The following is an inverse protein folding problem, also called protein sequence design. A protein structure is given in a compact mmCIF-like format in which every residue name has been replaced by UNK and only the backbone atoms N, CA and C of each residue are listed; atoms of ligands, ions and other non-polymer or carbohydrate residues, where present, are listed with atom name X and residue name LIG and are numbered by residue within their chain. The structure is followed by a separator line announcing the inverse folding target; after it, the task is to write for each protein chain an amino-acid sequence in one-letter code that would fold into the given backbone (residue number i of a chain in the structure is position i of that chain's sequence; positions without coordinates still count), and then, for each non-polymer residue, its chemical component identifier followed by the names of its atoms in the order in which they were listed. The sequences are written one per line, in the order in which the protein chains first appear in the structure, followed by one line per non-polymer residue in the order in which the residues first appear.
data_IF_719176717454
#
_entry.id   IF_719176717454
#
_cell.length_a   1.000
_cell.length_b   1.000
_cell.length_c   1.000
_cell.angle_alpha   90.00
_cell.angle_beta   90.00
_cell.angle_gamma   90.00
#
_symmetry.space_group_name_H-M   'P 1'
#
loop_
_entity.id
_entity.type
_entity.pdbx_description
1 polymer ?
#
# COMPACT_ATOMS: atom_id res chain seq x y z
N UNK A 1 -0.96 -16.97 15.08
CA UNK A 1 -1.38 -16.90 13.53
C UNK A 1 -1.34 -15.43 13.20
N UNK A 2 0.07 -15.23 12.84
CA UNK A 2 0.41 -13.26 12.48
C UNK A 2 -0.21 -12.96 11.48
N UNK A 3 -0.81 -13.80 10.19
CA UNK A 3 -1.55 -13.00 9.10
C UNK A 3 -3.14 -12.43 9.46
N UNK A 4 -4.07 -12.91 10.39
CA UNK A 4 -4.81 -11.50 10.84
C UNK A 4 -4.68 -10.39 10.89
N UNK A 5 -3.42 -9.93 11.95
CA UNK A 5 -3.96 -8.29 12.45
C UNK A 5 -3.49 -7.62 10.78
N UNK A 6 -2.15 -8.31 10.03
CA UNK A 6 -2.05 -7.55 8.82
C UNK A 6 -3.31 -7.19 7.78
N UNK A 7 -4.67 -7.63 8.12
CA UNK A 7 -5.49 -7.55 7.25
C UNK A 7 -6.62 -6.53 7.89
N UNK A 8 -6.33 -5.52 9.13
CA UNK A 8 -6.76 -4.71 9.90
C UNK A 8 -6.67 -3.30 9.15
N UNK A 9 -5.47 -3.43 8.74
CA UNK A 9 -4.64 -1.90 8.07
C UNK A 9 -3.90 -2.08 9.01
N UNK A 10 -2.83 -1.04 9.27
CA UNK A 10 -1.86 -0.24 9.73
C UNK A 10 -2.07 1.16 9.74
N UNK A 11 -1.63 1.55 11.04
CA UNK A 11 -1.66 3.22 11.21
C UNK A 11 -0.18 4.08 11.33
N UNK A 12 0.29 3.06 10.11
CA UNK A 12 1.50 3.83 9.96
C UNK A 12 1.93 3.62 8.20
N UNK A 13 1.11 4.19 8.09
CA UNK A 13 1.22 3.71 6.06
C UNK A 13 2.33 5.32 5.87
N UNK A 14 2.91 5.46 4.63
CA UNK A 14 3.71 6.73 4.05
C UNK A 14 2.90 6.80 3.15
N UNK A 15 2.56 8.71 3.00
CA UNK A 15 1.42 8.61 1.50
C UNK A 15 2.43 8.73 0.48
N UNK A 16 3.01 7.84 -0.09
CA UNK A 16 3.87 7.75 -1.49
C UNK A 16 3.87 8.84 -2.65
N UNK A 17 2.07 9.19 -2.50
CA UNK A 17 2.10 10.15 -3.80
C UNK A 17 2.42 11.33 -3.52
N UNK A 18 2.25 11.45 -2.44
CA UNK A 18 3.12 12.89 -1.55
C UNK A 18 4.20 13.52 -1.79
N UNK A 19 5.10 11.86 -1.56
CA UNK A 19 6.62 12.26 -1.48
C UNK A 19 6.83 12.68 -3.04
N UNK A 20 7.05 11.91 -3.73
CA UNK A 20 6.47 11.58 -5.42
C UNK A 20 6.47 12.52 -5.86
N UNK A 21 4.99 13.58 -6.03
CA UNK A 21 5.19 15.18 -5.70
C UNK A 21 5.36 16.37 -5.61
N UNK A 22 6.07 16.31 -4.24
CA UNK A 22 6.81 16.95 -3.48
C UNK A 22 7.56 16.94 -3.29
N UNK A 23 8.32 16.11 -2.31
CA UNK A 23 9.71 15.65 -2.21
C UNK A 23 10.76 15.52 -3.60
N UNK A 24 10.39 14.53 -4.40
CA UNK A 24 11.00 14.14 -5.20
C UNK A 24 10.49 14.78 -6.74
N UNK A 25 9.67 15.94 -6.99
CA UNK A 25 9.38 16.42 -7.94
C UNK A 25 10.00 16.17 -9.30
N UNK A 26 11.45 16.19 -9.20
CA UNK A 26 11.60 16.79 -9.88
C UNK A 26 13.21 14.81 -10.16
N UNK A 27 12.82 13.88 -9.62
CA UNK A 27 13.29 12.94 -9.89
C UNK A 27 11.92 12.23 -10.71
N UNK A 28 12.64 11.10 -11.65
CA UNK A 28 11.76 9.88 -12.52
C UNK A 28 12.76 8.83 -13.01
N UNK A 29 11.59 7.77 -12.82
CA UNK A 29 12.47 6.61 -13.28
C UNK A 29 13.38 6.33 -11.90
N UNK A 30 14.32 5.33 -12.14
CA UNK A 30 14.99 4.29 -11.30
C UNK A 30 15.43 5.95 -10.00
N UNK A 31 16.30 7.06 -10.23
CA UNK A 31 16.17 8.07 -9.44
C UNK A 31 15.48 8.25 -8.45
N UNK A 32 13.99 7.83 -8.75
CA UNK A 32 12.42 8.28 -8.24
C UNK A 32 12.61 7.04 -7.13
N UNK A 33 12.50 6.00 -7.98
CA UNK A 33 12.55 4.17 -7.31
C UNK A 33 13.48 4.37 -5.93
N UNK A 34 14.73 4.41 -6.66
CA UNK A 34 15.56 4.44 -4.89
C UNK A 34 15.45 5.65 -4.19
N UNK A 35 15.31 6.70 -4.14
CA UNK A 35 14.95 7.69 -3.33
C UNK A 35 13.65 7.36 -2.18
N UNK A 36 12.40 6.87 -3.40
CA UNK A 36 11.17 6.22 -2.56
C UNK A 36 11.55 5.03 -1.41
N UNK A 37 12.66 4.01 -1.93
CA UNK A 37 12.93 3.03 -1.42
C UNK A 37 13.12 3.49 -0.20
N UNK A 38 14.57 4.15 -0.16
CA UNK A 38 15.19 4.72 0.79
C UNK A 38 14.38 5.39 1.66
N UNK A 39 13.27 6.28 1.60
CA UNK A 39 12.17 6.78 2.75
C UNK A 39 11.39 5.83 3.32
N UNK A 40 11.04 4.89 2.20
CA UNK A 40 10.03 3.46 3.05
C UNK A 40 11.54 2.68 3.69
N UNK A 41 12.18 2.66 3.95
CA UNK A 41 13.25 2.01 5.10
C UNK A 41 13.56 2.90 6.16
N UNK A 42 13.76 4.42 5.81
CA UNK A 42 13.91 5.25 6.79
C UNK A 42 12.30 5.39 7.54
N UNK A 43 11.36 4.90 7.32
CA UNK A 43 10.25 5.69 7.89
C UNK A 43 10.25 5.20 10.07
N UNK A 44 9.78 6.02 10.05
CA UNK A 44 9.83 5.68 11.60
C UNK A 44 8.77 4.38 12.18
N UNK A 45 9.10 4.06 13.23
CA UNK A 45 8.21 3.25 13.38
C UNK A 45 6.79 3.38 14.35
N UNK A 46 6.50 4.52 14.77
CA UNK A 46 5.64 5.59 15.11
C UNK A 46 5.29 6.87 14.49
N UNK A 47 4.54 6.81 13.25
CA UNK A 47 4.30 7.83 12.06
C UNK A 47 2.87 8.38 12.79
N UNK A 48 2.11 7.61 13.52
CA UNK A 48 0.63 8.72 14.53
C UNK A 48 0.84 10.20 14.99
N UNK A 49 0.43 10.85 14.34
CA UNK A 49 0.50 12.52 14.50
C UNK A 49 0.76 13.49 13.25
N UNK A 50 2.24 12.80 12.56
CA UNK A 50 3.29 12.83 11.71
C UNK A 50 2.27 13.25 10.44
N UNK A 51 3.05 14.40 9.58
CA UNK A 51 2.35 15.07 8.80
C UNK A 51 2.35 14.28 7.63
N UNK A 52 3.37 13.69 7.78
CA UNK A 52 3.77 12.20 6.44
C UNK A 52 2.84 11.40 6.61
N UNK A 53 1.98 10.73 7.65
CA UNK A 53 0.71 9.94 7.56
C UNK A 53 -0.44 10.71 7.93
N UNK A 54 -0.73 11.70 8.30
CA UNK A 54 -1.63 12.49 8.53
C UNK A 54 -3.12 12.63 7.20
N UNK A 55 -4.17 11.80 7.57
CA UNK A 55 -4.91 11.49 6.59
C UNK A 55 -4.72 9.83 5.81
N UNK A 56 -3.77 9.21 6.76
CA UNK A 56 -4.14 7.76 6.14
C UNK A 56 -5.12 7.15 7.67
N UNK A 57 -6.23 7.17 7.48
CA UNK A 57 -7.23 6.10 7.56
C UNK A 57 -6.90 4.55 7.27
N UNK A 58 -6.51 3.95 8.29
CA UNK A 58 -6.29 2.57 8.40
C UNK A 58 -7.48 1.82 7.51
N UNK A 59 -7.24 1.89 6.25
CA UNK A 59 -8.21 0.68 5.56
C UNK A 59 -8.13 -0.69 6.26
N UNK A 60 -9.42 -1.00 5.97
CA UNK A 60 -9.58 -2.72 6.42
C UNK A 60 -8.96 -3.06 5.25
N UNK A 61 -7.55 -4.09 5.42
CA UNK A 61 -7.34 -4.48 4.08
C UNK A 61 -8.16 -5.54 3.39
N UNK A 62 -9.33 -6.28 3.95
CA UNK A 62 -10.00 -7.02 3.50
C UNK A 62 -11.07 -6.16 2.72
N UNK A 63 -11.42 -5.24 2.75
CA UNK A 63 -12.55 -4.49 2.02
C UNK A 63 -11.68 -4.12 0.39
N UNK A 64 -11.02 -3.54 1.04
CA UNK A 64 -10.05 -3.10 -0.38
C UNK A 64 -9.70 -4.35 -1.35
N UNK A 65 -9.01 -5.69 -0.65
CA UNK A 65 -8.98 -6.85 -1.69
C UNK A 65 -10.25 -7.35 -2.37
N UNK A 66 -11.62 -7.35 -1.41
CA UNK A 66 -13.08 -7.61 -1.70
C UNK A 66 -13.38 -6.92 -2.81
N UNK A 67 -13.24 -5.27 -2.63
CA UNK A 67 -13.57 -4.55 -4.06
C UNK A 67 -12.50 -5.11 -5.08
N UNK A 68 -11.83 -5.32 -5.37
CA UNK A 68 -10.70 -5.47 -6.14
C UNK A 68 -11.03 -6.88 -6.96
N UNK A 69 -10.99 -7.64 -6.09
CA UNK A 69 -11.83 -8.70 -6.83
C UNK A 69 -13.01 -8.81 -7.37
N UNK A 70 -13.80 -8.44 -6.76
CA UNK A 70 -15.56 -7.80 -7.02
C UNK A 70 -15.14 -7.09 -8.62
N UNK A 71 -13.98 -5.81 -8.55
CA UNK A 71 -13.93 -5.32 -9.72
C UNK A 71 -13.20 -6.26 -10.96
N UNK A 72 -12.38 -7.06 -10.42
CA UNK A 72 -12.14 -7.93 -11.42
C UNK A 72 -12.68 -9.08 -11.85
N UNK A 73 -13.54 -9.52 -10.99
CA UNK A 73 -14.43 -10.85 -11.47
C UNK A 73 -16.00 -10.10 -11.91
N UNK A 74 -16.17 -8.78 -11.83
CA UNK A 74 -17.38 -8.21 -12.72
C UNK A 74 -18.79 -9.06 -11.54
N UNK A 75 -19.72 -9.01 -12.42
CA UNK A 75 -21.21 -9.01 -11.86
C UNK A 75 -21.58 -9.97 -12.76
N UNK A 76 -20.94 -10.74 -13.92
CA UNK A 76 -21.30 -11.63 -14.76
C UNK A 76 -21.29 -13.36 -14.05
N UNK A 77 -22.67 -13.67 -14.25
CA UNK A 77 -22.54 -15.57 -14.19
C UNK A 77 -21.71 -16.10 -14.86
N UNK A 78 -20.27 -16.13 -14.93
CA UNK A 78 -19.34 -17.23 -15.29
C UNK A 78 -18.54 -17.89 -14.51
N UNK A 79 -19.61 -18.99 -13.78
CA UNK A 79 -19.15 -19.65 -12.82
C UNK A 79 -18.16 -18.91 -11.78
N UNK A 80 -17.50 -19.81 -10.56
CA UNK A 80 -16.81 -19.36 -9.58
C UNK A 80 -15.40 -18.92 -9.76
N UNK A 81 -15.28 -17.82 -9.99
CA UNK A 81 -14.01 -16.83 -10.48
C UNK A 81 -12.65 -17.54 -8.91
N UNK A 82 -11.74 -17.85 -9.76
CA UNK A 82 -10.66 -17.80 -8.83
C UNK A 82 -9.74 -16.44 -9.36
N UNK A 83 -9.53 -15.57 -8.12
CA UNK A 83 -8.12 -14.22 -8.35
C UNK A 83 -7.76 -14.78 -7.38
N UNK A 84 -6.18 -14.67 -7.79
CA UNK A 84 -4.88 -15.12 -7.57
C UNK A 84 -4.50 -13.73 -7.19
N UNK A 85 -4.01 -13.01 -5.99
CA UNK A 85 -3.69 -11.63 -5.83
C UNK A 85 -2.02 -12.26 -4.60
N UNK A 86 -0.76 -11.71 -5.57
CA UNK A 86 0.44 -12.29 -5.28
C UNK A 86 1.20 -10.95 -4.30
N UNK A 87 2.17 -11.16 -3.55
CA UNK A 87 2.79 -10.19 -3.19
C UNK A 87 2.24 -8.84 -2.78
N UNK A 88 0.72 -8.87 -2.19
CA UNK A 88 -0.09 -8.12 -1.23
C UNK A 88 0.61 -7.49 0.09
N UNK A 89 1.51 -8.53 0.81
CA UNK A 89 1.98 -7.73 1.77
C UNK A 89 3.34 -7.61 1.56
N UNK A 90 4.47 -7.85 0.42
CA UNK A 90 5.45 -7.44 0.00
C UNK A 90 5.99 -6.26 0.21
N UNK A 91 6.51 -5.71 0.76
CA UNK A 91 6.84 -4.32 0.79
C UNK A 91 7.86 -4.10 -0.07
N UNK A 92 7.54 -2.44 -1.05
CA UNK A 92 8.09 -2.40 -2.14
C UNK A 92 9.45 -2.00 -1.50
N UNK A 93 10.04 -1.72 -0.57
CA UNK A 93 11.13 -1.32 -0.44
C UNK A 93 12.03 -2.98 -0.24
N UNK A 94 11.78 -3.93 -0.40
CA UNK A 94 12.34 -5.12 -0.10
C UNK A 94 12.61 -5.60 -1.09
N UNK A 95 12.55 -5.03 -2.43
CA UNK A 95 12.96 -5.37 -3.75
C UNK A 95 14.32 -4.79 -4.31
#
# INVERSE_FOLDING_TARGET
MPHKDGLLGTPNELKIKYFAENEFQNLSGEPLAQAMRDRIKRKDQNLVGQMDSQGTTPRQTTDLVGSLCDLVSGSGDRGTPVILIQNYFTNYASE
#
